data_IF_218576875850
#
_entry.id   IF_218576875850
#
_cell.length_a   1.000
_cell.length_b   1.000
_cell.length_c   1.000
_cell.angle_alpha   90.00
_cell.angle_beta   90.00
_cell.angle_gamma   90.00
#
_symmetry.space_group_name_H-M   'P 1'
#
loop_
_entity.id
_entity.type
_entity.pdbx_description
1 polymer ?
#
# COMPACT_ATOMS: atom_id res chain seq x y z
N UNK A 1 -8.62 3.69 -10.08
CA UNK A 1 -7.82 5.38 -10.05
C UNK A 1 -6.28 4.29 -9.37
N UNK A 2 -5.31 4.53 -9.83
CA UNK A 2 -4.06 4.18 -9.10
C UNK A 2 -3.80 3.85 -7.50
N UNK A 3 -4.41 5.30 -7.17
CA UNK A 3 -4.22 5.27 -5.37
C UNK A 3 -4.59 3.56 -4.97
N UNK A 4 -5.51 3.13 -5.04
CA UNK A 4 -6.12 2.10 -4.72
C UNK A 4 -5.59 0.73 -4.89
N UNK A 5 -4.77 0.65 -6.00
CA UNK A 5 -3.95 -0.56 -6.11
C UNK A 5 -2.64 -0.14 -5.24
N UNK A 6 -2.36 0.85 -5.31
CA UNK A 6 -0.71 1.12 -4.25
C UNK A 6 -1.41 0.88 -2.62
N UNK A 7 -2.39 0.52 -2.20
CA UNK A 7 -2.62 0.09 -1.15
C UNK A 7 -2.73 -1.37 -1.07
N UNK A 8 -2.73 -2.01 -2.56
CA UNK A 8 -2.61 -3.58 -2.07
C UNK A 8 -1.29 -3.58 -2.63
N UNK A 9 -0.47 -3.15 -3.28
CA UNK A 9 1.03 -3.13 -2.85
C UNK A 9 1.58 -2.75 -1.71
N UNK A 10 1.20 -2.37 -0.92
CA UNK A 10 1.21 -2.35 0.42
C UNK A 10 1.30 -3.24 1.29
N UNK A 11 -0.17 -3.81 1.16
CA UNK A 11 -0.31 -5.14 1.57
C UNK A 11 0.21 -6.26 1.44
N UNK A 12 1.47 -6.30 0.26
CA UNK A 12 2.19 -7.39 0.21
C UNK A 12 3.89 -7.20 0.10
N UNK A 13 3.64 -6.13 1.28
CA UNK A 13 5.52 -5.58 1.96
C UNK A 13 5.61 -4.52 1.18
N UNK A 14 5.27 -3.90 -0.19
CA UNK A 14 6.19 -3.19 -1.44
C UNK A 14 5.93 -1.87 -0.60
N UNK A 15 6.79 -1.28 -0.58
CA UNK A 15 7.69 0.60 -0.21
C UNK A 15 6.78 1.38 -1.58
N UNK A 16 5.48 1.45 -1.03
CA UNK A 16 4.52 2.50 -2.00
C UNK A 16 3.92 3.83 -1.44
N UNK A 17 4.43 4.71 -1.66
CA UNK A 17 3.92 6.22 -1.46
C UNK A 17 2.81 6.80 -2.19
N UNK A 18 1.44 6.95 -1.72
CA UNK A 18 0.55 7.48 -2.32
C UNK A 18 0.29 8.78 -2.56
N UNK A 19 0.98 9.37 -3.72
CA UNK A 19 0.84 11.12 -3.72
C UNK A 19 -0.51 11.69 -3.60
N UNK A 20 0.01 12.48 -2.39
CA UNK A 20 -1.37 13.71 -2.16
C UNK A 20 -0.71 14.91 -2.42
N UNK A 21 -1.53 15.82 -3.21
CA UNK A 21 -0.85 16.97 -3.93
C UNK A 21 -1.38 18.41 -2.82
N UNK A 22 -2.50 17.87 -2.03
CA UNK A 22 -2.58 19.03 -0.81
C UNK A 22 -1.81 18.96 0.60
N UNK A 23 -1.06 17.44 0.56
CA UNK A 23 -0.05 17.25 1.85
C UNK A 23 1.38 18.18 1.88
N UNK A 24 1.48 18.61 0.42
CA UNK A 24 2.60 19.65 0.61
C UNK A 24 2.50 21.09 0.69
N UNK A 25 2.88 21.46 1.83
CA UNK A 25 2.90 22.81 2.00
C UNK A 25 2.93 23.87 0.86
N UNK A 26 2.23 24.61 0.50
CA UNK A 26 2.01 25.69 -0.80
C UNK A 26 3.22 26.59 -0.37
N UNK A 27 4.62 26.88 -0.97
CA UNK A 27 5.28 27.87 -0.56
C UNK A 27 5.13 29.10 -1.41
N UNK A 28 4.43 28.52 -2.65
CA UNK A 28 4.15 29.84 -3.80
C UNK A 28 2.55 29.33 -4.05
N UNK A 29 2.24 30.52 -4.73
CA UNK A 29 0.91 29.94 -6.15
C UNK A 29 1.01 29.08 -7.40
N UNK A 30 2.55 29.34 -7.33
CA UNK A 30 2.18 28.15 -8.91
C UNK A 30 3.39 26.94 -8.39
N UNK A 31 2.91 26.25 -7.90
CA UNK A 31 3.73 25.13 -7.50
C UNK A 31 3.00 24.22 -8.37
N UNK A 32 3.71 23.87 -9.12
CA UNK A 32 4.31 22.28 -10.03
C UNK A 32 3.73 21.19 -9.08
N UNK A 33 2.46 20.51 -8.82
CA UNK A 33 2.21 19.62 -7.67
C UNK A 33 3.01 17.76 -8.50
N UNK A 34 2.60 17.71 -10.12
CA UNK A 34 3.50 17.17 -10.48
C UNK A 34 5.09 17.12 -10.54
N UNK A 35 5.50 18.14 -10.83
CA UNK A 35 7.02 18.89 -10.82
C UNK A 35 7.84 17.96 -9.32
N UNK A 36 6.66 18.42 -8.53
CA UNK A 36 7.17 18.04 -6.76
C UNK A 36 7.12 16.20 -6.99
N UNK A 37 6.28 16.06 -7.38
CA UNK A 37 6.13 14.39 -7.27
C UNK A 37 6.87 13.72 -8.10
N UNK A 38 7.48 14.13 -8.86
CA UNK A 38 8.94 13.12 -9.93
C UNK A 38 10.07 13.71 -9.19
N UNK A 39 10.32 15.02 -8.52
CA UNK A 39 11.31 15.20 -7.87
C UNK A 39 11.72 14.42 -6.66
N UNK A 40 10.44 14.11 -5.99
CA UNK A 40 10.02 12.77 -4.89
C UNK A 40 10.61 11.78 -5.49
N UNK A 41 9.93 11.35 -6.70
CA UNK A 41 10.57 9.86 -7.03
C UNK A 41 12.08 9.86 -7.51
N UNK A 42 12.40 10.64 -8.07
CA UNK A 42 13.52 10.62 -8.72
C UNK A 42 14.68 10.91 -7.29
N UNK A 43 14.77 11.43 -5.95
CA UNK A 43 15.20 11.44 -4.84
C UNK A 43 15.04 10.47 -4.47
N UNK A 44 14.01 9.62 -3.92
CA UNK A 44 14.08 8.30 -2.98
C UNK A 44 14.12 7.40 -4.29
N UNK A 45 14.47 7.57 -5.09
CA UNK A 45 15.07 6.60 -6.65
C UNK A 45 13.33 5.33 -6.64
N UNK A 46 12.42 5.33 -6.60
CA UNK A 46 11.16 5.33 -6.69
C UNK A 46 10.98 5.59 -8.51
N UNK A 47 9.79 4.45 -8.32
CA UNK A 47 8.96 4.28 -9.82
C UNK A 47 7.69 5.00 -9.63
N UNK A 48 7.27 5.80 -10.87
CA UNK A 48 6.11 6.11 -10.48
C UNK A 48 5.29 5.38 -11.23
N UNK A 49 4.17 5.19 -10.25
CA UNK A 49 2.45 4.72 -11.15
C UNK A 49 1.84 5.32 -11.66
N UNK A 50 1.48 5.72 -12.68
CA UNK A 50 0.87 6.23 -13.16
C UNK A 50 -0.38 6.23 -14.81
N UNK A 51 -1.27 6.76 -14.64
CA UNK A 51 -1.70 6.98 -16.06
C UNK A 51 -2.01 7.75 -16.83
N UNK A 52 -1.38 8.60 -16.54
CA UNK A 52 -1.21 10.09 -17.23
C UNK A 52 0.47 9.69 -18.15
N UNK A 53 0.18 9.65 -19.09
CA UNK A 53 0.84 9.26 -20.52
C UNK A 53 1.54 10.88 -20.56
N UNK A 54 0.76 12.11 -19.93
CA UNK A 54 1.96 13.25 -20.46
C UNK A 54 2.49 13.44 -19.16
N UNK A 55 2.91 13.00 -17.98
CA UNK A 55 3.49 13.15 -16.80
C UNK A 55 4.86 12.24 -17.27
N UNK A 56 4.46 10.93 -18.05
CA UNK A 56 5.44 9.76 -17.92
C UNK A 56 6.73 9.93 -19.05
N UNK A 57 5.76 11.09 -19.83
CA UNK A 57 6.89 11.45 -20.86
C UNK A 57 7.26 13.12 -20.67
N UNK A 58 7.35 13.37 -19.17
CA UNK A 58 7.82 14.54 -19.02
C UNK A 58 9.46 14.60 -19.17
N UNK A 59 10.31 15.76 -19.21
CA UNK A 59 11.99 15.71 -19.32
C UNK A 59 12.49 15.52 -18.10
N UNK A 60 11.31 15.75 -16.66
CA UNK A 60 11.50 15.75 -15.72
C UNK A 60 11.44 14.37 -14.86
N UNK A 61 11.08 13.44 -15.78
CA UNK A 61 10.59 12.26 -15.58
C UNK A 61 11.83 11.51 -15.05
N UNK A 62 11.73 10.70 -13.63
CA UNK A 62 12.63 9.10 -13.76
C UNK A 62 12.10 8.30 -14.13
N UNK A 63 11.78 7.44 -13.51
CA UNK A 63 11.89 5.37 -13.40
C UNK A 63 9.80 5.68 -13.65
N UNK A 64 9.08 5.71 -14.66
CA UNK A 64 7.76 6.02 -15.02
C UNK A 64 7.49 4.07 -15.31
N UNK A 65 6.23 3.61 -14.60
CA UNK A 65 5.50 2.91 -15.71
C UNK A 65 4.11 3.07 -15.61
N UNK A 66 3.52 3.24 -16.50
CA UNK A 66 2.10 3.54 -17.11
C UNK A 66 1.02 2.87 -17.56
N UNK A 67 0.19 2.57 -16.25
CA UNK A 67 -0.82 1.65 -16.21
C UNK A 67 -1.98 1.56 -17.45
N UNK A 68 -2.43 0.58 -17.79
CA UNK A 68 -3.30 1.17 -19.19
C UNK A 68 -4.39 1.09 -18.80
N UNK A 69 -4.86 0.49 -17.99
CA UNK A 69 -6.39 -0.03 -17.41
C UNK A 69 -7.24 0.83 -16.83
N UNK A 70 -8.41 0.82 -16.47
CA UNK A 70 -8.82 1.72 -15.50
C UNK A 70 -9.75 0.84 -14.53
N UNK A 71 -9.74 -0.55 -14.69
CA UNK A 71 -9.72 -1.41 -13.48
C UNK A 71 -8.43 -1.83 -12.69
N UNK A 72 -8.67 -1.92 -11.00
CA UNK A 72 -7.57 -1.75 -10.09
C UNK A 72 -7.32 -3.00 -10.12
N UNK A 73 -7.75 -4.36 -10.24
CA UNK A 73 -7.20 -5.50 -10.51
C UNK A 73 -6.57 -5.70 -12.08
N UNK A 74 -6.93 -5.24 -12.78
CA UNK A 74 -6.26 -5.38 -14.50
C UNK A 74 -4.86 -4.57 -14.11
N UNK A 75 -5.37 -3.33 -13.60
CA UNK A 75 -3.39 -2.88 -13.09
C UNK A 75 -2.72 -3.20 -12.72
N UNK A 76 -3.40 -3.86 -11.13
CA UNK A 76 -2.31 -4.95 -10.80
C UNK A 76 -1.90 -5.82 -11.34
N UNK A 77 -2.38 -6.85 -12.09
CA UNK A 77 -1.82 -7.65 -12.69
C UNK A 77 -0.92 -6.87 -14.18
N UNK A 78 -0.96 -5.83 -14.25
CA UNK A 78 0.21 -5.28 -15.44
C UNK A 78 1.44 -5.08 -14.78
N UNK A 79 1.52 -4.51 -13.39
CA UNK A 79 2.43 -4.08 -12.59
C UNK A 79 2.93 -5.83 -11.76
N UNK A 80 2.35 -6.30 -11.83
CA UNK A 80 2.59 -7.73 -11.27
C UNK A 80 3.45 -8.07 -12.67
N UNK A 81 2.94 -8.62 -13.54
CA UNK A 81 3.30 -8.85 -14.52
C UNK A 81 4.83 -8.06 -15.59
N UNK A 82 4.98 -6.97 -15.14
CA UNK A 82 6.00 -5.97 -15.84
C UNK A 82 6.74 -5.82 -14.62
N UNK A 83 6.78 -6.09 -13.43
CA UNK A 83 8.05 -6.38 -12.60
C UNK A 83 8.52 -7.11 -11.88
N UNK A 84 7.67 -8.66 -12.54
CA UNK A 84 7.98 -10.03 -11.98
C UNK A 84 8.05 -9.98 -10.56
N UNK A 85 6.52 -9.19 -10.11
CA UNK A 85 6.66 -9.28 -8.43
C UNK A 85 5.75 -10.73 -8.11
N UNK A 86 7.16 -11.11 -6.75
CA UNK A 86 6.42 -12.38 -6.35
C UNK A 86 5.75 -11.82 -4.68
N UNK A 87 5.16 -12.49 -4.23
CA UNK A 87 4.62 -12.66 -2.66
C UNK A 87 5.89 -13.55 -1.84
N UNK A 88 5.99 -12.26 -1.19
CA UNK A 88 6.77 -12.93 -0.19
C UNK A 88 5.82 -12.63 1.00
N UNK A 89 5.47 -14.25 1.71
CA UNK A 89 4.54 -14.55 2.71
C UNK A 89 4.66 -14.04 3.58
N UNK A 90 6.06 -13.32 4.43
CA UNK A 90 6.61 -13.24 5.83
C UNK A 90 6.32 -11.48 5.35
N UNK A 91 6.76 -10.91 3.84
CA UNK A 91 6.41 -9.53 4.03
C UNK A 91 4.57 -9.20 3.87
N UNK A 92 3.71 -10.10 3.64
CA UNK A 92 2.43 -10.25 3.65
C UNK A 92 2.04 -9.29 4.90
N UNK A 93 1.18 -8.21 5.03
CA UNK A 93 0.55 -7.50 5.53
C UNK A 93 2.06 -6.50 6.15
N UNK A 94 2.95 -6.84 6.18
CA UNK A 94 4.19 -5.98 6.93
C UNK A 94 4.16 -4.91 7.13
N UNK A 95 3.29 -3.81 5.99
CA UNK A 95 3.34 -2.50 6.15
C UNK A 95 1.59 -2.44 6.30
N UNK A 96 1.59 -0.86 6.70
CA UNK A 96 0.26 -0.34 6.98
C UNK A 96 -0.11 0.37 5.40
N UNK A 97 -1.64 -0.45 5.25
CA UNK A 97 -2.02 -0.04 3.78
C UNK A 97 -2.60 1.48 4.29
N UNK A 98 -2.52 1.87 4.88
CA UNK A 98 -2.72 3.72 5.23
C UNK A 98 -1.83 4.49 5.07
N UNK A 99 -0.38 3.79 6.13
CA UNK A 99 0.23 5.28 6.05
C UNK A 99 1.50 4.44 4.97
N UNK A 100 1.94 3.23 5.07
CA UNK A 100 3.16 2.83 4.09
C UNK A 100 3.70 2.29 5.43
N UNK A 101 3.97 2.59 6.63
CA UNK A 101 4.91 2.26 7.73
C UNK A 101 5.43 0.74 8.01
N UNK A 102 6.41 0.38 7.75
CA UNK A 102 6.37 -0.98 8.46
C UNK A 102 6.85 -0.72 10.44
N UNK A 103 5.98 -1.93 10.93
CA UNK A 103 6.23 -2.14 12.45
C UNK A 103 4.17 -1.61 12.98
N UNK A 104 4.19 -2.54 14.07
CA UNK A 104 2.81 -3.09 14.39
C UNK A 104 3.10 -3.33 15.82
N UNK A 105 2.11 -2.65 16.78
CA UNK A 105 2.44 -3.21 18.29
C UNK A 105 0.98 -4.93 18.12
N UNK A 106 1.28 -5.61 19.00
CA UNK A 106 0.27 -6.25 18.78
C UNK A 106 -0.66 -5.71 20.33
N UNK A 107 -1.96 -5.78 19.99
CA UNK A 107 -2.82 -5.34 21.37
C UNK A 107 -3.80 -6.08 21.50
N UNK A 108 -4.38 -5.84 22.98
CA UNK A 108 -5.81 -6.47 23.66
C UNK A 108 -7.13 -6.00 23.33
N UNK A 109 -7.92 -6.56 23.38
CA UNK A 109 -9.20 -5.95 23.25
C UNK A 109 -9.77 -4.74 24.20
N UNK A 110 -9.15 -4.90 25.19
CA UNK A 110 -9.30 -3.64 26.14
C UNK A 110 -8.78 -2.49 25.74
N UNK A 111 -7.24 -2.41 25.11
CA UNK A 111 -6.57 -1.70 24.30
C UNK A 111 -7.48 -0.50 23.38
N UNK A 112 -8.23 -1.44 22.69
CA UNK A 112 -8.72 -1.36 21.67
C UNK A 112 -10.25 -0.27 21.87
N UNK A 113 -10.97 -0.89 22.70
CA UNK A 113 -11.60 -0.53 23.48
C UNK A 113 -11.89 0.73 23.98
N UNK A 114 -10.69 1.33 24.47
CA UNK A 114 -10.76 2.78 24.76
C UNK A 114 -9.65 3.43 23.69
N UNK A 115 -9.67 3.16 22.85
CA UNK A 115 -9.19 4.27 21.56
C UNK A 115 -10.43 4.68 20.55
N UNK A 116 -10.19 6.37 20.34
CA UNK A 116 -11.33 6.95 19.73
C UNK A 116 -11.14 7.50 18.09
N UNK A 117 -9.70 7.38 17.95
CA UNK A 117 -9.30 7.72 16.44
C UNK A 117 -9.87 6.68 15.21
N UNK A 118 -9.75 5.22 15.74
CA UNK A 118 -9.68 4.09 14.60
C UNK A 118 -10.73 3.32 15.53
N UNK A 119 -12.15 3.86 15.59
CA UNK A 119 -13.25 3.12 16.60
C UNK A 119 -13.38 1.76 15.70
N UNK A 120 -13.30 1.03 16.11
CA UNK A 120 -13.30 -0.45 15.70
C UNK A 120 -15.00 -0.71 15.83
N UNK A 121 -15.69 -1.81 14.99
CA UNK A 121 -17.22 -1.73 15.24
C UNK A 121 -17.56 -3.10 16.12
N UNK A 122 -18.37 -2.62 16.68
CA UNK A 122 -18.98 -3.54 18.05
C UNK A 122 -18.98 -5.36 17.94
N UNK A 123 -19.37 -5.69 16.59
CA UNK A 123 -19.48 -7.20 16.42
C UNK A 123 -18.08 -7.74 16.18
N UNK A 124 -17.21 -6.84 15.68
CA UNK A 124 -15.74 -7.16 15.23
C UNK A 124 -15.04 -7.65 16.86
N UNK A 125 -15.52 -6.34 18.00
CA UNK A 125 -14.73 -6.77 19.53
C UNK A 125 -15.61 -7.95 20.48
N UNK A 126 -16.69 -8.67 19.52
CA UNK A 126 -17.28 -9.56 19.75
C UNK A 126 -16.55 -10.89 19.85
N UNK A 127 -15.59 -10.92 18.68
CA UNK A 127 -15.46 -12.09 17.97
C UNK A 127 -13.56 -12.23 18.15
N UNK A 128 -13.23 -10.60 17.96
CA UNK A 128 -11.37 -10.96 17.93
C UNK A 128 -11.10 -10.23 19.24
N UNK A 129 -10.01 -11.00 19.46
CA UNK A 129 -9.29 -10.69 20.55
C UNK A 129 -7.62 -10.26 20.72
N UNK A 130 -7.21 -10.66 19.15
CA UNK A 130 -5.69 -10.14 19.37
C UNK A 130 -5.90 -9.01 17.62
N UNK A 131 -5.17 -7.65 18.30
CA UNK A 131 -5.24 -6.57 17.06
C UNK A 131 -3.88 -6.36 17.06
N UNK A 132 -3.85 -5.46 16.05
CA UNK A 132 -2.50 -5.04 15.33
C UNK A 132 -2.62 -3.41 14.96
N UNK A 133 -1.93 -2.94 16.20
CA UNK A 133 -2.27 -0.89 15.76
C UNK A 133 -0.41 -0.69 14.95
N UNK A 134 -0.96 0.05 14.03
CA UNK A 134 0.18 0.52 13.45
C UNK A 134 0.53 2.02 14.25
N UNK A 135 2.22 1.58 14.47
CA UNK A 135 2.97 2.30 15.35
C UNK A 135 2.95 3.89 14.91
N UNK A 136 2.73 4.95 13.40
CA UNK A 136 2.83 5.61 12.78
C UNK A 136 1.80 6.07 12.75
N UNK A 137 0.44 6.05 12.53
CA UNK A 137 -0.68 6.45 12.75
C UNK A 137 -2.02 6.17 13.11
N UNK A 138 -1.96 4.86 13.77
CA UNK A 138 -2.87 4.07 14.92
C UNK A 138 -3.85 3.39 14.29
N UNK A 139 -3.71 3.05 12.83
CA UNK A 139 -4.87 2.52 12.29
C UNK A 139 -4.73 0.66 12.75
N UNK A 140 -6.23 0.22 13.15
CA UNK A 140 -6.46 -0.93 13.75
C UNK A 140 -6.84 -2.02 12.77
N UNK A 141 -5.52 -3.07 12.98
CA UNK A 141 -5.78 -4.26 12.11
C UNK A 141 -6.54 -5.29 12.78
N UNK A 142 -7.32 -6.38 12.36
CA UNK A 142 -7.42 -7.39 13.15
C UNK A 142 -7.84 -8.47 11.84
N UNK A 143 -7.19 -10.28 11.96
CA UNK A 143 -7.67 -11.26 11.75
C UNK A 143 -8.95 -11.77 11.83
N UNK A 144 -10.32 -11.27 10.87
CA UNK A 144 -11.80 -11.61 10.54
C UNK A 144 -12.25 -12.36 9.37
N UNK A 145 -13.86 -12.23 9.50
CA UNK A 145 -13.91 -13.01 8.07
C UNK A 145 -13.68 -12.25 7.11
N UNK A 146 -13.64 -11.00 6.84
CA UNK A 146 -13.09 -10.01 5.82
C UNK A 146 -11.58 -10.52 5.48
N UNK A 147 -10.94 -10.43 6.93
CA UNK A 147 -9.68 -10.95 6.62
C UNK A 147 -9.17 -11.87 6.16
N UNK A 148 -9.94 -12.77 6.24
CA UNK A 148 -9.78 -14.27 5.31
C UNK A 148 -10.14 -14.03 3.88
N UNK A 149 -11.24 -13.19 3.91
CA UNK A 149 -11.56 -13.02 2.33
C UNK A 149 -10.21 -11.70 1.49
N UNK A 150 -9.57 -11.05 2.15
CA UNK A 150 -9.27 -9.86 1.59
C UNK A 150 -7.51 -10.97 1.14
N UNK A 151 -7.30 -11.47 2.03
CA UNK A 151 -6.28 -12.40 2.81
C UNK A 151 -6.07 -13.53 1.40
N UNK A 152 -7.31 -14.20 0.80
CA UNK A 152 -7.85 -15.40 0.13
C UNK A 152 -7.43 -14.63 -1.36
N UNK A 153 -8.48 -13.22 -1.25
CA UNK A 153 -8.33 -12.56 -2.94
C UNK A 153 -7.07 -12.40 -3.39
N UNK A 154 -6.19 -11.76 -2.15
CA UNK A 154 -4.93 -11.34 -2.71
C UNK A 154 -3.91 -12.57 -3.34
N UNK A 155 -4.22 -13.56 -2.18
CA UNK A 155 -3.51 -14.66 -2.31
C UNK A 155 -3.63 -15.03 -3.94
N UNK A 156 -5.25 -15.29 -4.20
CA UNK A 156 -5.76 -15.38 -5.76
C UNK A 156 -5.11 -14.65 -7.20
N UNK A 157 -4.32 -13.57 -6.34
CA UNK A 157 -4.05 -12.63 -7.54
C UNK A 157 -2.88 -13.18 -7.73
N UNK A 158 -2.14 -13.76 -7.26
CA UNK A 158 -0.59 -14.65 -7.51
C UNK A 158 -1.10 -15.99 -8.11
N UNK A 159 -0.23 -16.85 -9.18
CA UNK A 159 0.27 -17.73 -9.58
C UNK A 159 0.65 -19.07 -8.09
N UNK A 160 0.50 -20.09 -7.96
CA UNK A 160 1.55 -21.00 -6.92
C UNK A 160 2.68 -20.15 -7.10
N UNK A 161 3.36 -20.94 -8.37
CA UNK A 161 4.81 -20.51 -8.39
C UNK A 161 5.46 -18.81 -7.98
N UNK A 162 4.42 -18.27 -8.04
CA UNK A 162 4.75 -16.61 -7.42
C UNK A 162 4.73 -16.56 -5.67
N UNK A 163 4.36 -17.24 -4.77
CA UNK A 163 4.40 -17.04 -3.58
C UNK A 163 5.75 -18.10 -3.28
N UNK A 164 6.13 -16.95 -2.30
CA UNK A 164 7.72 -17.73 -1.90
C UNK A 164 7.49 -17.41 -0.52
N UNK A 165 8.00 -18.84 0.67
CA UNK A 165 8.22 -18.48 2.14
C UNK A 165 9.66 -18.13 2.77
N UNK A 166 10.62 -16.93 1.52
CA UNK A 166 11.01 -16.35 1.86
C UNK A 166 12.24 -16.09 0.86
N UNK A 167 12.56 -14.82 1.18
CA UNK A 167 13.92 -14.07 0.65
C UNK A 167 15.02 -14.86 1.70
N UNK A 168 15.59 -15.88 1.18
CA UNK A 168 17.09 -16.29 1.25
C UNK A 168 18.00 -15.19 1.01
N UNK A 169 18.42 -13.94 1.51
CA UNK A 169 19.06 -13.36 1.58
C UNK A 169 20.30 -14.06 1.54
N UNK A 170 21.16 -14.76 0.81
CA UNK A 170 22.67 -15.20 0.41
C UNK A 170 23.22 -13.73 0.79
#
# INVERSE_FOLDING_TARGET
MVARVGKWLRTIGMDVVIWDPYSVPKKTASQDHKASLLALAVCEQRIVLTRDKKLANRRDSGACFVVSSDDPFEQFQEIKAHFALKLVKEEMMSRCSRCNAKGFDVVDLDFVRNQTEDAVHPNVLEVVTEFWVCRVCHKIYWEGPKYDSNYANLLRMFDENSIVDSVKYS
#
